data_IF_273140967280
#
_entry.id   IF_273140967280
#
_cell.length_a   1.000
_cell.length_b   1.000
_cell.length_c   1.000
_cell.angle_alpha   90.00
_cell.angle_beta   90.00
_cell.angle_gamma   90.00
#
_symmetry.space_group_name_H-M   'P 1'
#
loop_
_entity.id
_entity.type
_entity.pdbx_description
1 polymer ?
#
# COMPACT_ATOMS: atom_id res chain seq x y z
N UNK A 1 34.90 -40.39 1.74
CA UNK A 1 34.56 -39.22 2.56
C UNK A 1 33.08 -38.99 1.66
N UNK A 2 32.53 -38.84 2.67
CA UNK A 2 30.46 -38.79 2.80
C UNK A 2 29.80 -38.07 2.33
N UNK A 3 29.80 -37.55 1.41
CA UNK A 3 29.02 -36.65 0.88
C UNK A 3 27.85 -35.97 1.89
N UNK A 4 26.91 -36.84 2.33
CA UNK A 4 25.77 -36.83 3.11
C UNK A 4 26.14 -36.03 4.72
N UNK A 5 27.45 -36.37 5.00
CA UNK A 5 28.27 -35.44 6.35
C UNK A 5 28.13 -34.34 6.17
N UNK A 6 29.07 -33.33 5.29
CA UNK A 6 29.23 -32.43 4.24
C UNK A 6 28.19 -31.48 4.39
N UNK A 7 26.64 -32.18 3.54
CA UNK A 7 25.67 -31.51 3.99
C UNK A 7 25.11 -31.07 4.88
N UNK A 8 25.23 -31.94 6.02
CA UNK A 8 24.54 -32.02 7.57
C UNK A 8 25.03 -31.24 8.95
N UNK A 9 26.69 -30.84 8.04
CA UNK A 9 27.61 -30.16 8.46
C UNK A 9 27.64 -28.58 8.19
N UNK A 10 26.99 -28.25 7.05
CA UNK A 10 26.54 -27.28 6.62
C UNK A 10 25.23 -26.49 6.89
N UNK A 11 24.20 -27.76 6.97
CA UNK A 11 22.95 -26.89 7.72
C UNK A 11 22.98 -26.92 8.53
N UNK A 12 23.41 -27.21 9.70
CA UNK A 12 23.80 -26.78 11.05
C UNK A 12 24.64 -25.77 11.21
N UNK A 13 25.22 -25.24 10.70
CA UNK A 13 25.97 -23.95 10.66
C UNK A 13 25.08 -22.48 10.17
N UNK A 14 24.28 -22.76 9.80
CA UNK A 14 23.29 -21.37 9.33
C UNK A 14 21.61 -21.74 10.16
N UNK A 15 21.80 -21.31 11.70
CA UNK A 15 20.84 -21.12 12.68
C UNK A 15 21.08 -20.83 13.60
N UNK A 16 20.82 -19.64 13.95
CA UNK A 16 20.48 -19.09 15.45
C UNK A 16 22.16 -18.01 15.92
N UNK A 17 21.73 -16.59 16.12
CA UNK A 17 22.56 -15.58 16.21
C UNK A 17 23.30 -14.67 14.98
N UNK A 18 22.78 -14.12 14.66
CA UNK A 18 22.88 -12.67 14.25
C UNK A 18 21.75 -12.04 13.61
N UNK A 19 21.11 -11.73 14.18
CA UNK A 19 19.81 -10.55 13.85
C UNK A 19 20.00 -9.57 14.76
N UNK A 20 20.55 -8.43 14.29
CA UNK A 20 20.78 -7.05 14.88
C UNK A 20 22.25 -6.27 14.41
N UNK A 21 22.10 -4.97 13.59
CA UNK A 21 23.50 -4.25 12.81
C UNK A 21 23.19 -4.41 11.07
N UNK A 22 22.55 -3.86 10.25
CA UNK A 22 23.13 -3.69 9.07
C UNK A 22 24.21 -2.86 9.28
N UNK A 23 25.19 -3.38 8.37
CA UNK A 23 26.43 -1.85 8.19
C UNK A 23 26.12 -0.91 7.01
N UNK A 24 26.39 0.54 7.69
CA UNK A 24 26.39 1.75 6.96
C UNK A 24 27.74 1.83 6.30
N UNK A 25 27.60 1.27 5.25
CA UNK A 25 28.43 1.62 3.81
C UNK A 25 28.72 0.65 3.16
N UNK A 26 28.02 0.68 2.10
CA UNK A 26 28.09 0.13 0.55
C UNK A 26 28.36 0.92 -0.32
N UNK A 27 28.93 1.85 -0.59
CA UNK A 27 29.33 2.59 -1.93
C UNK A 27 30.91 2.35 -2.25
N UNK A 28 30.74 1.45 -3.30
CA UNK A 28 30.99 1.33 -4.35
C UNK A 28 30.92 -0.20 -5.02
N UNK A 29 30.00 -0.01 -6.03
CA UNK A 29 30.32 -0.92 -6.99
C UNK A 29 30.29 -0.49 -8.22
N UNK A 30 30.80 0.02 -9.24
CA UNK A 30 30.61 0.49 -10.25
C UNK A 30 31.64 -0.28 -11.12
N UNK A 31 30.96 -0.94 -12.46
CA UNK A 31 31.53 -1.53 -13.46
C UNK A 31 32.48 -2.98 -13.68
N UNK A 32 31.28 -4.15 -13.46
CA UNK A 32 32.07 -5.21 -13.39
C UNK A 32 32.14 -5.12 -15.13
N UNK A 33 32.97 -5.52 -15.61
CA UNK A 33 33.07 -5.81 -17.12
C UNK A 33 33.03 -7.53 -17.60
N UNK A 34 32.32 -7.97 -18.15
CA UNK A 34 32.55 -9.51 -19.02
C UNK A 34 32.29 -9.42 -20.64
N UNK A 35 32.74 -9.61 -21.25
CA UNK A 35 32.53 -9.58 -22.98
C UNK A 35 32.75 -8.57 -23.54
N UNK A 36 33.46 -7.24 -23.68
CA UNK A 36 33.29 -6.06 -24.23
C UNK A 36 32.04 -5.26 -24.59
N UNK A 37 30.87 -5.87 -24.28
CA UNK A 37 29.35 -4.94 -24.12
C UNK A 37 29.10 -4.58 -22.97
N UNK A 38 29.88 -3.54 -22.46
CA UNK A 38 29.40 -2.70 -21.68
C UNK A 38 27.61 -3.17 -21.59
N UNK A 39 27.48 -3.76 -20.67
CA UNK A 39 25.77 -4.08 -20.62
C UNK A 39 25.69 -3.24 -19.30
N UNK A 40 25.15 -1.50 -19.70
CA UNK A 40 24.61 -0.56 -18.94
C UNK A 40 23.81 -1.57 -18.19
N UNK A 41 24.01 -1.14 -16.81
CA UNK A 41 23.41 -1.34 -15.42
C UNK A 41 21.90 -0.14 -15.54
N UNK A 42 21.33 -0.75 -16.15
CA UNK A 42 20.02 -0.28 -16.67
C UNK A 42 19.67 -0.09 -15.03
N UNK A 43 19.54 1.52 -14.77
CA UNK A 43 18.87 2.22 -13.10
C UNK A 43 17.16 1.84 -13.51
N UNK A 44 16.74 1.43 -12.53
CA UNK A 44 15.43 1.42 -11.77
C UNK A 44 14.73 2.53 -11.28
N UNK A 45 14.07 3.07 -10.80
CA UNK A 45 13.36 3.56 -9.54
C UNK A 45 12.51 3.57 -10.01
N UNK A 46 11.73 3.84 -8.82
CA UNK A 46 10.06 3.39 -7.94
C UNK A 46 9.52 4.19 -7.83
N UNK A 47 8.56 4.88 -8.58
CA UNK A 47 7.67 6.31 -7.97
C UNK A 47 6.36 5.94 -7.42
N UNK A 48 5.93 6.73 -6.63
CA UNK A 48 4.54 5.99 -5.97
C UNK A 48 3.81 7.59 -5.44
N UNK A 49 2.75 7.14 -4.76
CA UNK A 49 1.99 8.50 -4.12
C UNK A 49 2.47 8.62 -2.69
N UNK A 50 3.02 7.87 -2.10
CA UNK A 50 3.84 7.73 -1.16
C UNK A 50 5.02 8.80 -0.73
N UNK A 51 5.63 9.05 -1.77
CA UNK A 51 6.58 9.47 -2.06
C UNK A 51 6.97 10.58 -2.98
N UNK A 52 5.36 11.36 -2.46
CA UNK A 52 5.19 12.37 -4.22
C UNK A 52 5.33 12.30 -5.39
N UNK A 53 5.58 10.62 -5.94
CA UNK A 53 5.90 10.70 -7.07
C UNK A 53 7.27 10.97 -7.29
N UNK A 54 8.24 10.70 -6.08
CA UNK A 54 9.62 10.89 -6.31
C UNK A 54 10.75 10.02 -6.77
N UNK A 55 11.48 9.87 -7.21
CA UNK A 55 12.46 8.62 -7.78
C UNK A 55 13.06 7.97 -6.31
N UNK A 56 12.53 6.59 -5.95
CA UNK A 56 13.44 5.85 -5.62
C UNK A 56 14.11 4.32 -6.25
N UNK A 57 15.61 4.49 -6.02
CA UNK A 57 16.53 3.70 -6.71
C UNK A 57 15.96 2.05 -6.43
N UNK A 58 15.83 1.10 -7.58
CA UNK A 58 15.80 -0.03 -7.23
C UNK A 58 16.63 -0.47 -7.24
N UNK A 59 17.29 -1.88 -5.79
CA UNK A 59 18.46 -2.58 -6.15
C UNK A 59 18.02 -3.94 -7.24
N UNK A 60 19.54 -3.99 -7.94
CA UNK A 60 19.25 -5.19 -8.72
C UNK A 60 19.77 -6.41 -7.63
N UNK A 61 18.27 -7.58 -7.21
CA UNK A 61 18.71 -8.30 -6.42
C UNK A 61 18.87 -9.99 -6.95
N UNK A 62 19.09 -9.48 -8.74
CA UNK A 62 19.41 -10.56 -9.53
C UNK A 62 19.96 -11.04 -10.65
N UNK A 63 20.09 -11.64 -11.95
CA UNK A 63 20.77 -10.94 -13.15
C UNK A 63 19.65 -10.52 -13.73
N UNK A 64 18.66 -10.90 -13.38
CA UNK A 64 17.21 -10.06 -13.90
C UNK A 64 15.99 -9.35 -13.67
N UNK A 65 16.59 -9.32 -11.95
CA UNK A 65 15.65 -9.21 -10.67
C UNK A 65 16.52 -7.92 -10.16
N UNK A 66 14.89 -6.94 -9.91
CA UNK A 66 15.32 -5.57 -9.34
C UNK A 66 14.29 -5.44 -8.16
N UNK A 67 14.63 -5.02 -6.93
CA UNK A 67 13.55 -4.58 -5.62
C UNK A 67 13.72 -3.42 -5.24
N UNK A 68 12.82 -3.25 -4.38
CA UNK A 68 12.91 -1.56 -3.77
C UNK A 68 11.77 -2.16 -2.36
N UNK A 69 12.00 -1.95 -0.76
CA UNK A 69 11.20 -1.96 0.06
C UNK A 69 10.58 -0.20 0.04
N UNK A 70 9.61 -0.52 0.31
CA UNK A 70 8.80 1.29 0.03
C UNK A 70 7.73 1.35 1.41
N UNK A 71 7.89 2.22 1.99
CA UNK A 71 6.73 2.19 3.49
C UNK A 71 5.64 3.43 3.09
N UNK A 72 4.58 3.04 3.16
CA UNK A 72 2.97 3.85 2.74
C UNK A 72 3.42 4.60 4.06
N UNK A 73 2.84 6.04 3.53
CA UNK A 73 2.83 7.43 4.37
C UNK A 73 1.29 7.80 4.77
N UNK A 74 0.41 6.82 3.99
CA UNK A 74 -0.67 6.95 4.05
C UNK A 74 -1.66 5.39 3.98
N UNK A 75 -3.08 5.28 4.10
CA UNK A 75 -3.54 4.12 3.26
C UNK A 75 -3.54 3.81 2.27
N UNK A 76 -3.17 2.69 1.47
CA UNK A 76 -3.49 2.77 -0.04
C UNK A 76 -2.05 3.35 -0.39
N UNK A 77 -1.38 2.40 -1.77
CA UNK A 77 -0.36 3.63 -2.06
C UNK A 77 -1.03 3.22 -3.88
N UNK A 78 -0.41 4.11 -4.84
CA UNK A 78 -0.47 3.86 -5.97
C UNK A 78 1.46 3.97 -6.46
N UNK A 79 1.57 3.12 -7.59
CA UNK A 79 2.95 3.27 -8.57
C UNK A 79 3.20 2.59 -9.70
N UNK A 80 4.23 3.55 -10.40
CA UNK A 80 4.96 3.19 -11.31
C UNK A 80 6.72 3.16 -11.33
N UNK A 81 7.34 2.07 -12.34
CA UNK A 81 8.35 1.65 -12.41
C UNK A 81 9.33 2.35 -13.52
N UNK A 82 10.14 3.76 -13.43
CA UNK A 82 10.36 4.55 -14.26
C UNK A 82 12.04 4.07 -14.68
N UNK A 83 12.36 3.99 -15.65
CA UNK A 83 13.50 3.47 -16.32
C UNK A 83 14.68 4.92 -16.27
N UNK A 84 15.80 5.20 -16.03
CA UNK A 84 16.99 5.43 -16.39
C UNK A 84 16.08 7.37 -16.08
N UNK A 85 14.99 7.28 -15.03
CA UNK A 85 14.39 8.45 -14.52
C UNK A 85 14.42 9.46 -15.99
N UNK A 86 13.87 8.42 -16.53
CA UNK A 86 12.91 9.39 -17.78
C UNK A 86 11.87 8.65 -17.51
N UNK A 87 11.05 9.89 -17.79
CA UNK A 87 9.36 9.70 -17.35
C UNK A 87 8.83 9.20 -19.19
N UNK A 88 9.25 9.03 -20.10
CA UNK A 88 9.34 8.51 -21.05
C UNK A 88 9.67 7.03 -21.37
N UNK A 89 10.17 6.38 -20.42
CA UNK A 89 10.70 5.20 -20.16
C UNK A 89 9.84 4.56 -18.91
N UNK A 90 8.32 4.19 -18.89
CA UNK A 90 7.49 4.16 -17.66
C UNK A 90 7.29 2.58 -18.04
N UNK A 91 7.18 1.81 -16.80
CA UNK A 91 6.79 0.08 -17.01
C UNK A 91 5.52 0.47 -15.83
N UNK A 92 4.15 -0.04 -16.55
CA UNK A 92 3.17 0.48 -15.61
C UNK A 92 2.40 -0.90 -16.09
N UNK A 93 0.99 -1.11 -15.63
CA UNK A 93 -0.05 -2.51 -15.59
C UNK A 93 -0.41 -2.12 -16.91
N UNK A 94 -0.60 -3.46 -18.04
CA UNK A 94 -1.08 -3.95 -19.03
C UNK A 94 -2.19 -4.48 -19.16
N UNK A 95 -2.85 -4.97 -20.18
CA UNK A 95 -4.02 -5.59 -20.45
C UNK A 95 -3.89 -7.23 -19.71
N UNK A 96 -4.51 -7.55 -18.58
CA UNK A 96 -4.73 -8.72 -18.43
C UNK A 96 -3.94 -8.99 -17.13
N UNK A 97 -3.17 -7.90 -16.34
CA UNK A 97 -1.93 -7.70 -15.46
C UNK A 97 -0.97 -8.01 -15.96
N UNK A 98 -0.37 -8.06 -17.31
CA UNK A 98 0.93 -7.67 -17.93
C UNK A 98 1.64 -6.63 -17.66
N UNK A 99 2.93 -6.75 -17.88
CA UNK A 99 3.62 -5.29 -17.70
C UNK A 99 3.52 -4.84 -18.55
N UNK A 100 3.31 -3.12 -19.23
CA UNK A 100 3.56 -2.48 -20.66
C UNK A 100 4.64 -1.62 -20.49
N UNK A 101 4.87 -1.47 -21.45
CA UNK A 101 6.16 -0.08 -21.53
C UNK A 101 7.54 -1.15 -21.55
N UNK A 102 8.42 -0.47 -21.86
CA UNK A 102 9.06 1.25 -20.94
C UNK A 102 8.70 1.96 -22.48
N UNK A 103 7.18 2.99 -22.17
CA UNK A 103 6.84 4.11 -22.81
C UNK A 103 6.25 5.48 -22.28
N UNK A 104 5.89 6.40 -22.33
CA UNK A 104 5.09 7.42 -22.37
C UNK A 104 3.77 7.42 -22.44
N UNK A 105 2.91 6.05 -22.12
CA UNK A 105 1.70 5.86 -22.69
C UNK A 105 0.81 5.33 -21.42
N UNK A 106 1.96 5.09 -20.31
CA UNK A 106 1.38 4.65 -18.90
C UNK A 106 0.69 5.98 -17.61
N UNK A 107 0.57 7.47 -18.08
CA UNK A 107 -0.25 7.93 -17.98
C UNK A 107 -1.79 7.94 -16.85
N UNK A 108 -1.58 7.91 -15.69
CA UNK A 108 -2.71 7.43 -15.25
C UNK A 108 -2.85 5.84 -14.96
N UNK A 109 -2.44 4.95 -15.11
CA UNK A 109 -2.11 3.87 -14.87
C UNK A 109 -1.14 3.23 -14.47
N UNK A 110 -1.53 3.16 -12.79
CA UNK A 110 -0.70 2.99 -12.12
C UNK A 110 -0.81 1.01 -11.19
N UNK A 111 -0.31 0.59 -10.54
CA UNK A 111 -0.27 -0.38 -9.89
C UNK A 111 -0.75 -0.19 -8.17
N UNK A 112 -1.21 -0.57 -7.68
CA UNK A 112 -1.87 -0.10 -6.49
C UNK A 112 -1.73 -1.53 -5.15
N UNK A 113 -0.94 -0.85 -4.42
CA UNK A 113 -0.76 -1.43 -2.85
C UNK A 113 -2.35 -1.38 -1.93
N UNK A 114 -2.55 -2.09 -1.37
CA UNK A 114 -3.63 -2.46 -0.62
C UNK A 114 -2.88 -2.22 0.58
N UNK A 115 -2.64 -1.60 1.55
CA UNK A 115 -2.33 -1.19 2.81
C UNK A 115 -2.60 0.12 3.98
N UNK A 116 -1.88 -0.11 4.95
CA UNK A 116 -2.31 0.82 5.97
C UNK A 116 -1.14 1.68 5.95
N UNK A 117 -1.31 3.20 6.48
CA UNK A 117 0.33 3.81 6.90
C UNK A 117 0.79 3.09 7.68
N UNK A 118 2.22 3.29 7.22
CA UNK A 118 3.50 2.54 8.37
C UNK A 118 3.43 1.16 7.71
N UNK A 119 2.61 0.38 6.70
CA UNK A 119 2.95 -0.73 5.89
C UNK A 119 4.06 -0.75 5.28
N UNK A 120 4.89 -1.53 5.31
CA UNK A 120 6.14 -1.64 4.51
C UNK A 120 5.94 -2.93 3.39
N UNK A 121 6.03 -2.09 2.41
CA UNK A 121 5.82 -3.20 0.90
C UNK A 121 6.97 -3.61 0.44
N UNK A 122 7.51 -5.08 -0.03
CA UNK A 122 8.82 -5.55 -1.34
C UNK A 122 7.98 -5.21 -2.42
N UNK A 123 8.37 -4.45 -3.87
CA UNK A 123 7.80 -4.35 -4.97
C UNK A 123 9.06 -4.63 -5.22
N UNK A 124 8.66 -5.90 -6.49
CA UNK A 124 9.86 -6.74 -7.26
C UNK A 124 9.56 -6.38 -8.93
N UNK A 125 10.57 -6.26 -10.01
CA UNK A 125 10.40 -6.21 -11.12
C UNK A 125 11.25 -7.31 -11.92
N UNK A 126 10.90 -8.01 -12.70
CA UNK A 126 11.27 -9.15 -13.31
C UNK A 126 11.61 -8.67 -15.05
N UNK A 127 12.87 -8.22 -15.01
CA UNK A 127 12.88 -7.50 -16.70
C UNK A 127 13.25 -9.06 -17.75
N UNK A 128 13.14 -8.74 -18.52
CA UNK A 128 13.30 -9.80 -19.86
C UNK A 128 14.99 -9.85 -20.32
N UNK A 129 15.57 -11.16 -20.92
CA UNK A 129 16.64 -11.24 -21.21
C UNK A 129 17.66 -10.43 -21.74
N UNK A 130 17.14 -9.42 -22.85
CA UNK A 130 17.51 -8.05 -23.47
C UNK A 130 17.70 -7.09 -22.37
N UNK A 131 16.74 -7.04 -20.95
CA UNK A 131 16.27 -5.89 -20.27
C UNK A 131 15.39 -4.99 -21.09
N UNK A 132 15.26 -5.09 -22.49
CA UNK A 132 14.40 -3.70 -23.13
C UNK A 132 12.91 -4.32 -22.51
N UNK A 133 12.53 -4.89 -22.29
CA UNK A 133 11.33 -5.39 -21.49
C UNK A 133 11.41 -5.56 -19.86
N UNK A 134 9.56 -5.76 -19.73
CA UNK A 134 9.83 -6.04 -18.37
C UNK A 134 8.72 -7.58 -18.67
N UNK A 135 9.09 -8.68 -17.60
CA UNK A 135 7.88 -9.65 -17.68
C UNK A 135 7.00 -9.97 -16.84
N UNK A 136 7.22 -9.40 -15.97
CA UNK A 136 6.58 -9.52 -14.33
C UNK A 136 6.74 -8.19 -13.41
N UNK A 137 5.57 -7.85 -12.71
CA UNK A 137 6.20 -7.06 -11.54
C UNK A 137 5.10 -7.60 -10.49
N UNK A 138 6.12 -7.50 -9.13
CA UNK A 138 5.12 -8.59 -7.52
C UNK A 138 5.50 -7.31 -6.92
N UNK A 139 4.51 -7.63 -5.69
CA UNK A 139 4.29 -6.75 -4.46
C UNK A 139 3.90 -7.36 -3.57
N UNK A 140 4.59 -7.61 -2.50
CA UNK A 140 4.11 -8.02 -1.33
C UNK A 140 4.68 -7.48 0.37
N UNK A 141 3.57 -7.76 0.94
CA UNK A 141 3.47 -6.86 2.45
C UNK A 141 4.47 -7.64 2.74
N UNK A 142 5.75 -7.18 3.80
CA UNK A 142 6.56 -7.28 4.38
C UNK A 142 6.15 -7.39 5.70
N UNK A 143 6.15 -5.96 6.50
CA UNK A 143 5.87 -6.03 8.25
C UNK A 143 5.10 -4.31 7.85
N UNK A 144 4.67 -4.52 9.19
CA UNK A 144 4.47 -2.51 9.52
C UNK A 144 5.60 -2.05 10.69
N UNK A 145 5.65 -0.71 10.04
CA UNK A 145 6.71 0.12 10.91
C UNK A 145 6.41 1.25 11.87
N UNK A 146 4.42 1.02 12.25
CA UNK A 146 4.19 2.17 13.00
C UNK A 146 5.10 1.60 14.41
N UNK A 147 6.18 2.88 14.85
CA UNK A 147 6.98 3.20 15.67
C UNK A 147 5.78 2.89 17.11
N UNK A 148 5.58 2.31 17.80
CA UNK A 148 5.21 2.71 19.27
C UNK A 148 5.49 3.71 19.68
N UNK A 149 5.00 4.76 19.56
CA UNK A 149 5.35 6.36 20.06
C UNK A 149 4.70 5.96 21.62
N UNK A 150 5.86 5.58 22.28
CA UNK A 150 5.68 6.07 23.58
C UNK A 150 5.53 7.24 24.25
N UNK A 151 4.84 8.18 24.07
CA UNK A 151 4.05 9.29 24.45
C UNK A 151 3.95 9.18 25.85
N UNK A 152 4.97 9.43 27.22
CA UNK A 152 4.47 9.41 28.33
C UNK A 152 3.12 10.51 29.17
N UNK A 153 2.15 10.44 28.39
CA UNK A 153 1.07 10.81 28.85
C UNK A 153 0.36 10.17 28.11
N UNK A 154 -0.45 9.00 29.14
CA UNK A 154 -1.69 8.26 28.79
C UNK A 154 -1.95 8.04 27.32
N UNK A 155 -1.55 6.52 26.93
CA UNK A 155 -2.26 5.78 26.12
C UNK A 155 -3.07 6.34 25.00
N UNK A 156 -2.33 6.90 24.07
CA UNK A 156 -3.24 7.43 22.48
C UNK A 156 -2.22 7.05 21.81
N UNK A 157 -3.40 5.81 21.02
CA UNK A 157 -3.23 5.55 19.82
C UNK A 157 -3.81 5.80 18.50
N UNK A 158 -2.79 7.03 18.00
CA UNK A 158 -2.81 7.77 16.75
C UNK A 158 -4.17 6.74 15.55
N UNK A 159 -4.43 5.86 15.72
CA UNK A 159 -5.21 4.84 14.97
C UNK A 159 -6.30 3.44 15.46
N UNK A 160 -6.80 3.82 16.50
CA UNK A 160 -7.80 3.35 16.80
C UNK A 160 -8.57 4.08 15.75
N UNK A 161 -9.90 3.91 15.27
CA UNK A 161 -10.73 4.82 14.90
C UNK A 161 -12.08 5.48 15.95
N UNK A 162 -10.98 6.60 16.40
CA UNK A 162 -11.35 7.38 17.52
C UNK A 162 -12.78 7.42 17.18
N UNK A 163 -13.86 7.75 18.03
CA UNK A 163 -15.44 7.76 18.00
C UNK A 163 -15.22 9.39 16.56
N UNK A 164 -14.58 10.27 16.89
CA UNK A 164 -14.22 11.15 16.32
C UNK A 164 -13.89 10.86 14.82
N UNK A 165 -13.02 10.45 14.21
CA UNK A 165 -13.19 9.69 12.71
C UNK A 165 -14.02 9.31 12.26
N UNK A 166 -15.06 8.32 13.10
CA UNK A 166 -16.26 7.75 12.42
C UNK A 166 -17.32 9.09 12.38
N UNK A 167 -17.24 10.47 13.39
CA UNK A 167 -18.05 11.59 12.84
C UNK A 167 -17.46 12.59 11.80
N UNK A 168 -16.04 12.65 11.88
CA UNK A 168 -15.67 13.25 10.67
C UNK A 168 -16.46 12.41 8.93
N UNK A 169 -16.21 11.31 8.83
CA UNK A 169 -16.41 10.63 8.01
C UNK A 169 -18.12 10.90 7.62
N UNK A 170 -18.80 11.10 8.34
CA UNK A 170 -20.36 11.03 8.42
C UNK A 170 -20.45 12.40 8.21
N UNK A 171 -19.79 13.30 8.41
CA UNK A 171 -20.28 15.08 8.61
C UNK A 171 -19.63 15.04 6.98
N UNK A 172 -18.27 14.64 6.58
CA UNK A 172 -18.38 14.51 4.97
C UNK A 172 -19.36 13.86 4.15
N UNK A 173 -19.91 12.38 4.56
CA UNK A 173 -20.86 12.12 3.49
C UNK A 173 -22.12 13.26 3.55
N UNK A 174 -22.52 13.70 4.68
CA UNK A 174 -23.52 14.79 4.60
C UNK A 174 -23.48 16.07 4.43
N UNK A 175 -22.20 16.28 3.79
CA UNK A 175 -21.57 17.47 3.13
C UNK A 175 -21.41 17.09 1.45
N UNK A 176 -21.29 16.03 1.18
CA UNK A 176 -21.64 15.58 -0.05
C UNK A 176 -23.04 15.63 -0.38
N UNK A 177 -23.81 15.06 0.29
CA UNK A 177 -25.48 14.68 0.23
C UNK A 177 -25.57 16.49 -0.19
N UNK A 178 -25.59 17.65 0.82
CA UNK A 178 -25.85 18.90 0.34
C UNK A 178 -25.06 19.33 -1.07
N UNK A 179 -24.29 18.87 -1.45
CA UNK A 179 -23.54 18.68 -2.71
C UNK A 179 -24.18 18.45 -3.70
N UNK A 180 -25.45 17.33 -3.40
CA UNK A 180 -26.01 16.44 -4.47
C UNK A 180 -25.17 15.32 -4.74
N UNK A 181 -23.62 14.84 -4.30
CA UNK A 181 -23.21 13.99 -4.58
C UNK A 181 -23.88 12.56 -3.68
N UNK A 182 -24.35 11.65 -4.18
CA UNK A 182 -24.83 10.20 -3.67
C UNK A 182 -23.74 9.80 -2.94
N UNK A 183 -23.67 9.12 -1.74
CA UNK A 183 -22.63 8.11 -1.11
C UNK A 183 -22.79 7.16 -1.39
N UNK A 184 -21.45 5.97 -1.74
CA UNK A 184 -21.63 4.59 -2.26
C UNK A 184 -21.80 4.01 -0.81
N UNK A 185 -22.49 2.60 -1.78
CA UNK A 185 -22.58 1.21 -0.40
C UNK A 185 -21.17 1.21 0.31
N UNK A 186 -20.26 1.32 -0.08
CA UNK A 186 -18.72 1.46 0.42
C UNK A 186 -18.58 1.95 1.13
N UNK A 187 -19.00 3.19 1.17
CA UNK A 187 -18.72 4.52 2.43
C UNK A 187 -19.96 4.21 3.26
N UNK A 188 -20.54 3.50 3.33
CA UNK A 188 -21.66 3.24 4.30
C UNK A 188 -21.01 2.21 5.53
N UNK A 189 -20.45 1.29 4.73
CA UNK A 189 -19.47 0.15 5.25
C UNK A 189 -18.29 0.56 6.12
N UNK A 190 -17.54 1.61 5.33
CA UNK A 190 -16.65 2.09 5.77
C UNK A 190 -16.90 2.89 7.18
N UNK A 191 -18.13 3.74 7.38
CA UNK A 191 -18.47 4.36 8.31
C UNK A 191 -18.85 3.46 9.71
N UNK A 192 -19.68 2.20 9.34
CA UNK A 192 -19.90 0.86 9.66
C UNK A 192 -18.74 0.02 10.60
N UNK A 193 -17.62 0.05 9.52
CA UNK A 193 -16.41 -0.81 10.53
C UNK A 193 -15.72 0.23 11.26
N UNK A 194 -16.27 1.92 10.93
CA UNK A 194 -15.37 2.91 12.42
C UNK A 194 -16.31 2.65 13.48
N UNK A 195 -17.37 2.87 13.69
CA UNK A 195 -18.22 2.34 14.14
C UNK A 195 -18.10 1.32 15.80
N UNK A 196 -18.39 0.32 14.76
CA UNK A 196 -18.26 -1.17 15.67
C UNK A 196 -16.41 -1.52 16.29
N UNK A 197 -15.65 -0.32 15.98
CA UNK A 197 -14.21 -0.27 16.40
C UNK A 197 -14.13 0.52 17.52
N UNK A 198 -15.12 1.76 17.57
CA UNK A 198 -15.34 2.73 18.48
C UNK A 198 -15.93 1.93 20.10
N UNK A 199 -16.18 3.16 20.75
CA UNK A 199 -16.41 3.33 22.26
C UNK A 199 -18.13 1.91 21.98
N UNK A 200 -18.71 1.38 23.02
CA UNK A 200 -19.47 0.39 22.68
C UNK A 200 -21.18 1.38 22.80
N UNK A 201 -21.29 2.56 22.74
CA UNK A 201 -22.14 3.62 22.70
C UNK A 201 -22.28 3.60 21.39
N UNK A 202 -21.35 3.75 20.05
CA UNK A 202 -21.59 3.38 18.94
C UNK A 202 -21.76 2.52 18.28
N UNK A 203 -21.85 0.92 18.57
CA UNK A 203 -22.44 0.01 18.46
C UNK A 203 -24.20 -0.31 17.93
N UNK A 204 -24.92 0.86 19.13
CA UNK A 204 -26.11 0.89 18.13
C UNK A 204 -26.22 2.11 16.62
N UNK A 205 -25.55 2.66 16.78
CA UNK A 205 -25.30 3.46 14.88
C UNK A 205 -24.76 2.36 14.11
N UNK A 206 -24.11 1.68 14.20
CA UNK A 206 -23.64 0.52 13.37
C UNK A 206 -24.43 -0.34 13.16
N UNK A 207 -25.28 -0.87 14.29
CA UNK A 207 -26.33 -1.78 14.30
C UNK A 207 -27.73 -1.21 12.84
N UNK A 208 -28.13 0.22 13.34
CA UNK A 208 -28.83 0.98 12.98
C UNK A 208 -28.29 1.81 10.97
N UNK A 209 -26.76 1.35 11.21
CA UNK A 209 -26.76 1.58 9.21
C UNK A 209 -26.41 0.58 8.39
N UNK A 210 -26.33 -0.61 9.41
CA UNK A 210 -26.35 -2.23 8.79
C UNK A 210 -27.80 -2.39 8.52
N UNK A 211 -29.24 -2.26 9.01
CA UNK A 211 -30.34 -2.28 9.05
C UNK A 211 -31.01 -1.25 7.83
N UNK A 212 -30.42 -0.34 7.82
CA UNK A 212 -30.91 0.61 6.43
C UNK A 212 -29.79 -0.03 5.23
N UNK A 213 -28.87 -0.36 4.97
CA UNK A 213 -28.19 -0.90 3.95
C UNK A 213 -28.77 -1.67 3.70
N UNK A 214 -29.27 -2.56 4.60
CA UNK A 214 -30.14 -4.35 4.26
C UNK A 214 -31.55 -3.75 3.34
N UNK A 215 -32.09 -2.93 4.41
CA UNK A 215 -33.93 -2.52 3.90
C UNK A 215 -33.74 -2.00 2.33
N UNK A 216 -32.95 -1.17 2.46
CA UNK A 216 -32.75 -0.66 1.03
C UNK A 216 -32.13 -1.54 -0.41
N UNK A 217 -31.39 -2.52 0.26
CA UNK A 217 -31.31 -3.46 -0.87
C UNK A 217 -32.49 -4.34 -1.87
N UNK A 218 -33.33 -4.55 -0.57
CA UNK A 218 -34.48 -4.71 -1.19
C UNK A 218 -35.41 -3.82 -1.98
N UNK A 219 -35.48 -2.63 -2.10
CA UNK A 219 -36.25 -1.91 -2.62
C UNK A 219 -35.87 -1.40 -4.29
N UNK A 220 -34.81 -1.82 -4.88
CA UNK A 220 -34.14 -1.48 -5.83
C UNK A 220 -33.71 -0.34 -6.71
N UNK A 221 -33.69 0.34 -5.36
CA UNK A 221 -33.20 2.10 -5.86
C UNK A 221 -31.89 2.29 -5.43
N UNK A 222 -30.84 2.56 -5.77
CA UNK A 222 -29.54 2.47 -5.56
C UNK A 222 -29.47 4.18 -5.36
N UNK A 223 -29.89 4.79 -4.50
CA UNK A 223 -29.98 5.89 -3.95
C UNK A 223 -29.63 5.74 -2.44
N UNK A 224 -28.57 6.17 -2.11
CA UNK A 224 -28.67 6.19 -0.42
C UNK A 224 -27.75 7.57 0.27
N UNK A 225 -28.92 8.29 1.26
CA UNK A 225 -28.91 9.57 2.05
C UNK A 225 -28.91 8.93 3.21
N UNK A 226 -28.12 9.98 3.76
CA UNK A 226 -28.31 9.71 5.29
C UNK A 226 -29.47 9.58 5.75
N UNK A 227 -30.11 8.99 6.50
CA UNK A 227 -31.25 9.30 7.02
C UNK A 227 -31.30 10.19 8.24
N UNK A 228 -32.38 10.93 8.18
CA UNK A 228 -32.60 11.68 9.78
C UNK A 228 -32.10 11.20 10.77
N UNK A 229 -32.81 10.01 10.86
CA UNK A 229 -32.93 8.94 11.81
C UNK A 229 -31.51 8.54 12.53
N UNK A 230 -30.34 8.53 11.64
CA UNK A 230 -28.98 8.33 11.92
C UNK A 230 -28.45 9.67 12.73
N UNK A 231 -28.35 10.64 12.06
CA UNK A 231 -28.10 12.36 12.94
C UNK A 231 -28.96 12.20 14.23
N UNK A 232 -29.99 12.06 14.24
CA UNK A 232 -30.30 12.37 15.81
C UNK A 232 -29.93 11.33 16.63
N UNK A 233 -29.26 10.06 16.43
CA UNK A 233 -28.43 9.47 17.51
C UNK A 233 -26.96 9.79 17.61
N UNK A 234 -26.59 10.36 17.15
CA UNK A 234 -25.48 10.81 17.16
C UNK A 234 -24.86 12.16 18.45
N UNK A 235 -25.97 12.77 18.39
CA UNK A 235 -26.26 14.17 19.11
C UNK A 235 -25.59 15.05 18.81
N UNK A 236 -25.62 15.44 17.48
CA UNK A 236 -25.17 16.49 16.75
C UNK A 236 -25.99 17.57 16.84
N UNK A 237 -27.32 17.46 17.27
CA UNK A 237 -27.66 18.67 17.80
C UNK A 237 -27.70 18.65 19.33
N UNK A 238 -26.31 19.67 19.53
CA UNK A 238 -26.81 20.07 21.34
C UNK A 238 -26.05 21.83 21.06
N UNK A 239 -27.28 21.98 20.39
CA UNK A 239 -27.55 23.86 20.70
C UNK A 239 -27.22 23.88 21.87
#
# INVERSE_FOLDING_TARGET
>A
MDRAKALRDFLLQLDHRNLRRAPSNWSNWSNGTVNGKNLEVKQLDVVGSWSDWEFQAMQRVGPKEFAVEVALSHPGGEFQIVRDRDWSRVFYPGVAGAVAGPDDEGHGVNWSLDGRAGDVFRIRIFCNGDGCGARAVQWQWLRSEVEEMETGQGWYDPLEPSWESALQRLEDLWSREKQSVEPSEDDYWQVIACCERGPPEANETAQLLRQEVKERRYEGVDRFFLTPRVYWILGLDKS
#
